data_IF_383439540260
#
_entry.id   IF_383439540260
#
_cell.length_a   1.000
_cell.length_b   1.000
_cell.length_c   1.000
_cell.angle_alpha   90.00
_cell.angle_beta   90.00
_cell.angle_gamma   90.00
#
_symmetry.space_group_name_H-M   'P 1'
#
loop_
_entity.id
_entity.type
_entity.pdbx_description
1 polymer ?
#
# COMPACT_ATOMS: atom_id res chain seq x y z
N UNK A 1 8.71 29.34 -14.30
CA UNK A 1 8.43 28.21 -15.41
C UNK A 1 8.62 26.63 -14.15
N UNK A 2 6.95 27.08 -13.81
CA UNK A 2 7.56 25.88 -12.25
C UNK A 2 7.42 24.39 -13.09
N UNK A 3 8.28 23.55 -12.83
CA UNK A 3 8.13 22.49 -13.27
C UNK A 3 7.13 21.75 -13.04
N UNK A 4 6.28 21.51 -12.99
CA UNK A 4 4.94 20.67 -12.41
C UNK A 4 5.40 18.99 -12.88
N UNK A 5 6.34 18.47 -12.94
CA UNK A 5 6.66 17.17 -13.11
C UNK A 5 7.62 16.87 -11.99
N UNK A 6 6.98 15.44 -12.15
CA UNK A 6 8.07 14.67 -11.56
C UNK A 6 8.83 14.15 -11.89
N UNK A 7 10.32 14.25 -10.98
CA UNK A 7 11.70 13.85 -11.70
C UNK A 7 12.14 13.07 -10.24
N UNK A 8 13.21 12.05 -11.02
CA UNK A 8 13.61 11.24 -10.70
C UNK A 8 14.81 11.47 -9.50
N UNK A 9 14.48 11.68 -8.16
CA UNK A 9 15.22 11.78 -7.38
C UNK A 9 16.53 10.98 -6.52
N UNK A 10 16.53 9.56 -6.60
CA UNK A 10 17.07 8.88 -6.40
C UNK A 10 17.14 7.08 -7.10
N UNK A 11 17.79 6.57 -7.26
CA UNK A 11 17.69 5.37 -7.57
C UNK A 11 18.31 4.19 -6.17
N UNK A 12 17.69 3.64 -5.33
CA UNK A 12 17.91 2.80 -4.10
C UNK A 12 17.96 1.66 -4.44
N UNK A 13 19.83 0.89 -4.33
CA UNK A 13 20.04 -0.53 -4.79
C UNK A 13 20.62 -0.77 -3.84
N UNK A 14 20.46 -2.41 -3.63
CA UNK A 14 20.83 -3.33 -2.39
C UNK A 14 20.43 -4.19 -2.76
N UNK A 15 19.08 -4.14 -2.77
CA UNK A 15 18.27 -5.90 -2.45
C UNK A 15 18.73 -6.74 -3.81
N UNK A 16 18.89 -8.10 -3.64
CA UNK A 16 18.95 -8.99 -4.62
C UNK A 16 17.67 -9.76 -5.15
N UNK A 17 16.86 -9.28 -4.47
CA UNK A 17 15.58 -10.06 -4.65
C UNK A 17 14.25 -9.15 -5.14
N UNK A 18 13.36 -9.75 -5.76
CA UNK A 18 12.19 -8.52 -6.46
C UNK A 18 11.96 -7.74 -5.02
N UNK A 19 11.14 -6.48 -4.96
CA UNK A 19 10.90 -6.03 -3.72
C UNK A 19 9.72 -6.22 -3.54
N UNK A 20 8.97 -6.65 -2.23
CA UNK A 20 7.50 -7.32 -2.01
C UNK A 20 6.69 -6.38 -1.21
N UNK A 21 7.59 -5.18 -0.47
CA UNK A 21 7.37 -4.01 0.17
C UNK A 21 7.19 -2.97 0.29
N UNK A 22 6.72 -1.92 0.56
CA UNK A 22 7.74 -0.63 0.60
C UNK A 22 6.59 0.54 1.60
N UNK A 23 7.22 1.52 2.79
CA UNK A 23 7.02 2.12 3.56
C UNK A 23 7.09 3.24 4.02
N UNK A 24 6.95 4.33 3.77
CA UNK A 24 7.49 5.66 4.26
C UNK A 24 6.92 5.80 6.00
N UNK A 25 8.20 6.35 6.35
CA UNK A 25 8.12 6.68 7.63
C UNK A 25 7.30 7.76 7.79
N UNK A 26 6.43 7.95 9.47
CA UNK A 26 5.08 8.96 9.42
C UNK A 26 5.76 10.29 9.02
N UNK A 27 7.10 10.84 8.95
CA UNK A 27 7.70 11.99 8.96
C UNK A 27 7.77 12.27 7.33
N UNK A 28 7.81 11.48 6.20
CA UNK A 28 8.74 11.31 5.23
C UNK A 28 9.76 11.26 4.58
N UNK A 29 10.52 11.18 5.88
CA UNK A 29 12.46 11.60 5.65
C UNK A 29 12.85 9.81 5.19
N UNK A 30 12.49 8.91 5.75
CA UNK A 30 12.60 7.68 5.93
C UNK A 30 11.53 6.64 4.67
N UNK A 31 12.64 6.09 4.38
CA UNK A 31 11.97 4.48 3.20
C UNK A 31 12.15 2.97 4.28
N UNK A 32 10.88 2.41 4.03
CA UNK A 32 11.62 1.33 4.53
C UNK A 32 11.55 0.27 3.16
N UNK A 33 12.18 -0.88 2.66
CA UNK A 33 12.03 -1.82 1.07
C UNK A 33 11.96 -3.25 1.73
N UNK A 34 11.09 -4.10 1.45
CA UNK A 34 11.59 -5.53 1.69
C UNK A 34 11.75 -6.16 0.59
N UNK A 35 12.51 -7.20 0.47
CA UNK A 35 12.88 -7.84 -0.93
C UNK A 35 12.15 -9.23 -0.19
N UNK A 36 11.73 -9.88 -2.01
CA UNK A 36 10.69 -11.30 -1.20
C UNK A 36 11.84 -12.29 -0.57
N UNK A 37 11.56 -12.63 0.59
CA UNK A 37 12.03 -13.09 1.34
C UNK A 37 13.27 -13.07 1.99
N UNK A 38 13.52 -11.54 1.82
CA UNK A 38 15.24 -11.23 2.26
C UNK A 38 15.19 -10.39 3.71
N UNK A 39 15.84 -9.25 3.35
CA UNK A 39 16.24 -8.31 4.15
C UNK A 39 15.21 -7.50 4.19
N UNK A 40 15.29 -6.01 5.31
CA UNK A 40 14.41 -5.22 5.44
C UNK A 40 15.94 -3.75 5.13
N UNK A 41 15.66 -2.96 4.66
CA UNK A 41 16.13 -1.99 4.41
C UNK A 41 15.93 -0.85 5.07
N UNK A 42 16.03 0.01 5.31
CA UNK A 42 15.62 1.37 5.80
C UNK A 42 16.90 2.66 5.27
N UNK A 43 15.95 3.65 4.87
CA UNK A 43 16.51 4.48 3.83
C UNK A 43 16.36 5.89 4.24
N UNK A 44 17.57 7.12 3.64
CA UNK A 44 17.20 8.24 4.13
C UNK A 44 16.51 8.95 2.91
N UNK A 45 15.67 9.84 2.51
CA UNK A 45 14.59 10.13 1.05
C UNK A 45 15.74 11.34 1.02
N UNK A 46 16.33 11.81 1.83
CA UNK A 46 16.76 13.54 1.40
C UNK A 46 18.15 12.98 0.95
N UNK A 47 19.18 11.85 1.29
CA UNK A 47 20.92 11.52 0.65
C UNK A 47 19.92 10.11 -0.23
N UNK A 48 19.41 9.59 -0.01
CA UNK A 48 19.83 8.08 -1.07
C UNK A 48 20.22 6.99 -0.13
N UNK A 49 20.72 7.83 0.86
CA UNK A 49 21.98 6.02 1.67
C UNK A 49 20.90 5.03 2.02
N UNK A 50 21.50 3.85 2.14
CA UNK A 50 20.83 3.13 2.56
C UNK A 50 21.60 2.87 4.60
N UNK A 51 20.76 3.71 5.51
CA UNK A 51 20.67 4.02 6.78
C UNK A 51 20.82 2.95 7.62
N UNK A 52 20.20 1.17 7.71
CA UNK A 52 20.35 -0.33 7.97
C UNK A 52 19.54 -0.54 7.54
N UNK A 53 19.74 -2.09 7.98
CA UNK A 53 19.19 -3.26 7.08
C UNK A 53 19.30 -4.54 8.58
N UNK A 54 17.74 -4.47 8.19
CA UNK A 54 17.39 -5.64 9.17
C UNK A 54 17.29 -6.88 9.03
N UNK A 55 17.91 -7.68 9.54
CA UNK A 55 18.10 -9.19 9.12
C UNK A 55 17.53 -9.92 10.70
N UNK A 56 17.35 -11.07 10.16
CA UNK A 56 17.00 -12.59 11.32
C UNK A 56 17.67 -13.81 10.55
N UNK A 57 18.60 -14.01 11.49
CA UNK A 57 19.49 -15.08 10.43
C UNK A 57 18.39 -16.63 10.60
N UNK A 58 18.66 -16.71 9.29
CA UNK A 58 17.97 -18.00 9.01
C UNK A 58 16.36 -17.86 8.90
N UNK A 59 15.95 -16.71 8.59
CA UNK A 59 14.25 -16.25 8.18
C UNK A 59 14.53 -15.20 7.43
N UNK A 60 13.34 -15.02 6.28
CA UNK A 60 13.70 -14.07 5.23
C UNK A 60 12.43 -12.98 5.46
N UNK A 61 12.49 -12.12 5.35
CA UNK A 61 11.42 -10.87 5.56
C UNK A 61 9.85 -11.07 4.20
N UNK A 62 9.22 -10.72 5.02
CA UNK A 62 8.02 -10.59 3.78
C UNK A 62 6.99 -9.55 3.28
N UNK A 63 7.11 -8.78 4.49
CA UNK A 63 6.94 -7.38 4.44
C UNK A 63 7.25 -6.38 6.02
N UNK A 64 7.56 -5.03 5.47
CA UNK A 64 7.15 -4.25 6.42
C UNK A 64 6.73 -3.31 6.53
N UNK A 65 6.54 -2.44 8.42
CA UNK A 65 5.61 -1.36 8.27
C UNK A 65 6.81 -0.31 9.33
N UNK A 66 5.82 0.88 9.51
CA UNK A 66 6.69 1.59 10.58
C UNK A 66 5.37 1.58 11.71
N UNK A 67 6.10 1.75 12.63
CA UNK A 67 4.69 2.30 13.97
C UNK A 67 4.73 3.92 13.52
N UNK A 68 3.19 4.35 14.14
CA UNK A 68 3.24 5.49 13.65
C UNK A 68 4.09 6.72 14.61
N UNK A 69 4.65 6.21 15.42
CA UNK A 69 4.99 7.59 16.20
C UNK A 69 6.95 7.39 15.57
N UNK A 70 7.04 6.82 14.52
CA UNK A 70 8.53 6.11 13.18
C UNK A 70 9.34 5.72 14.25
N UNK A 71 9.48 5.38 15.49
CA UNK A 71 10.47 5.00 16.66
C UNK A 71 10.33 3.33 16.60
N UNK A 72 9.73 2.32 16.12
CA UNK A 72 9.71 1.32 15.97
C UNK A 72 9.25 0.78 14.43
N UNK A 73 10.23 -0.27 13.93
CA UNK A 73 9.79 -0.97 12.57
C UNK A 73 8.90 -2.20 13.13
N UNK A 74 8.38 -2.68 11.86
CA UNK A 74 7.61 -4.21 12.00
C UNK A 74 7.94 -4.75 10.62
N UNK A 75 8.55 -6.33 10.91
CA UNK A 75 8.43 -6.99 9.89
C UNK A 75 7.24 -8.53 10.17
N UNK A 76 6.88 -8.75 8.86
CA UNK A 76 6.58 -9.91 8.78
C UNK A 76 7.68 -10.62 8.03
N UNK A 77 7.56 -12.04 8.85
CA UNK A 77 8.51 -13.32 8.21
C UNK A 77 8.02 -14.64 7.71
N UNK A 78 9.24 -15.17 7.27
CA UNK A 78 8.89 -16.34 6.12
C UNK A 78 7.81 -17.32 7.05
N UNK A 79 8.25 -17.35 8.20
CA UNK A 79 7.85 -18.37 9.31
C UNK A 79 6.37 -18.08 10.22
N UNK A 80 5.25 -16.98 9.49
CA UNK A 80 4.85 -16.72 9.92
C UNK A 80 4.34 -15.48 11.05
N UNK A 81 5.76 -15.46 11.97
CA UNK A 81 5.31 -14.46 12.55
C UNK A 81 5.81 -12.83 12.12
N UNK A 82 5.43 -12.17 13.33
CA UNK A 82 6.05 -10.71 13.07
C UNK A 82 6.89 -10.43 14.10
N UNK A 83 8.19 -9.82 13.89
CA UNK A 83 8.78 -9.08 14.67
C UNK A 83 9.15 -7.50 14.62
N UNK A 84 9.34 -6.73 15.89
CA UNK A 84 9.64 -5.54 16.10
C UNK A 84 10.99 -5.38 16.65
N UNK A 85 11.33 -4.00 15.57
CA UNK A 85 12.61 -3.55 15.95
C UNK A 85 12.73 -2.22 16.20
N UNK A 86 14.10 -2.00 16.93
CA UNK A 86 14.52 -0.57 17.44
C UNK A 86 15.05 -0.25 15.96
N UNK A 87 15.27 1.06 15.90
CA UNK A 87 15.66 1.61 14.76
C UNK A 87 17.39 1.54 13.98
N UNK A 88 17.98 1.08 15.54
CA UNK A 88 19.30 0.69 15.17
C UNK A 88 19.83 -0.88 14.82
N UNK A 89 18.51 -1.63 14.90
CA UNK A 89 18.61 -3.10 14.58
C UNK A 89 18.64 -4.03 15.55
N UNK A 90 17.95 -3.43 16.71
CA UNK A 90 17.87 -4.24 18.17
C UNK A 90 16.55 -5.10 17.86
N UNK A 91 16.62 -5.88 18.20
CA UNK A 91 14.83 -7.13 18.21
C UNK A 91 14.30 -6.57 19.65
N UNK A 92 13.25 -6.47 19.52
CA UNK A 92 12.58 -6.11 20.55
C UNK A 92 11.84 -7.13 21.38
N UNK A 93 10.40 -7.50 20.13
CA UNK A 93 9.82 -8.71 20.71
C UNK A 93 9.88 -8.96 19.20
N UNK A 94 9.17 -10.42 19.13
CA UNK A 94 9.02 -11.65 17.84
C UNK A 94 7.48 -11.96 18.43
N UNK A 95 6.55 -12.48 17.81
CA UNK A 95 5.01 -12.76 18.24
C UNK A 95 5.09 -14.36 16.96
N UNK A 96 5.36 -15.09 17.65
CA UNK A 96 5.58 -16.72 17.02
C UNK A 96 3.62 -16.95 16.90
N UNK A 97 3.76 -17.84 15.88
CA UNK A 97 2.36 -18.06 14.92
C UNK A 97 1.98 -18.50 13.93
N UNK A 98 0.68 -18.38 13.43
CA UNK A 98 0.51 -18.01 11.81
C UNK A 98 -0.14 -16.50 11.82
N UNK A 99 0.45 -15.63 12.20
CA UNK A 99 0.54 -14.15 12.15
C UNK A 99 0.04 -13.59 10.61
N UNK A 100 1.28 -13.91 9.51
CA UNK A 100 1.68 -13.71 8.50
C UNK A 100 1.66 -14.22 7.64
N UNK A 101 1.13 -14.06 6.28
CA UNK A 101 1.42 -15.14 4.92
C UNK A 101 2.97 -15.18 4.66
N UNK A 102 3.31 -15.75 3.39
CA UNK A 102 4.59 -15.56 2.78
C UNK A 102 4.44 -14.56 2.08
N UNK A 103 3.22 -13.65 1.84
CA UNK A 103 3.13 -12.50 1.07
C UNK A 103 2.08 -11.37 1.64
N UNK A 104 1.91 -10.88 2.25
CA UNK A 104 1.16 -10.32 3.20
C UNK A 104 1.55 -8.62 3.31
N UNK A 105 0.54 -8.01 3.82
CA UNK A 105 0.39 -6.52 3.56
C UNK A 105 -0.07 -6.56 5.13
N UNK A 106 1.33 -5.49 5.43
CA UNK A 106 1.56 -5.43 7.02
C UNK A 106 1.17 -4.16 7.45
N UNK A 107 0.16 -3.25 8.13
CA UNK A 107 -0.39 -1.60 8.80
C UNK A 107 -0.46 -2.18 10.38
N UNK A 108 -0.04 -0.89 10.37
CA UNK A 108 -0.65 -0.45 12.19
C UNK A 108 -1.09 0.63 12.21
N UNK A 109 -2.43 0.18 12.82
CA UNK A 109 -2.95 1.89 13.55
C UNK A 109 -2.10 2.97 13.96
N UNK A 110 -3.01 3.88 13.35
CA UNK A 110 -2.15 5.25 13.93
C UNK A 110 -2.00 5.97 15.39
N UNK A 111 -3.00 4.66 16.22
CA UNK A 111 -2.60 4.76 17.57
C UNK A 111 -1.24 4.18 18.02
N UNK A 112 -0.29 3.39 17.32
CA UNK A 112 0.23 2.15 17.64
C UNK A 112 0.07 0.62 18.25
N UNK A 113 -1.24 0.86 18.52
CA UNK A 113 -1.77 -0.55 19.46
C UNK A 113 -2.38 -1.56 18.64
N UNK A 114 -2.91 -1.77 17.25
CA UNK A 114 -3.05 -2.87 16.73
C UNK A 114 -2.41 -3.26 15.27
N UNK A 115 -1.87 -4.22 15.38
CA UNK A 115 -0.71 -4.83 14.09
C UNK A 115 -1.83 -5.68 13.02
N UNK A 116 -2.13 -5.06 12.07
CA UNK A 116 -2.58 -5.70 10.77
C UNK A 116 -2.26 -6.66 10.15
N UNK A 117 -2.43 -7.71 9.40
CA UNK A 117 -1.73 -8.33 9.02
C UNK A 117 -2.49 -9.34 8.29
N UNK A 118 -2.99 -10.32 6.59
CA UNK A 118 -3.18 -11.22 6.45
C UNK A 118 -2.61 -12.29 6.74
N UNK A 119 -3.51 -13.05 7.48
CA UNK A 119 -2.57 -14.60 8.63
C UNK A 119 -3.20 -16.18 7.85
N UNK A 120 -4.39 -16.04 7.17
CA UNK A 120 -4.86 -16.69 6.43
C UNK A 120 -5.27 -16.42 5.05
N UNK A 121 -4.84 -17.45 3.59
CA UNK A 121 -5.66 -17.31 2.86
C UNK A 121 -7.10 -15.91 2.58
N UNK A 122 -8.48 -16.35 3.30
CA UNK A 122 -9.47 -15.59 3.87
C UNK A 122 -9.55 -14.47 4.89
N UNK A 123 -8.27 -14.67 5.57
CA UNK A 123 -8.87 -14.03 6.81
C UNK A 123 -7.20 -12.83 7.23
N UNK A 124 -8.10 -11.83 8.06
CA UNK A 124 -7.43 -10.78 8.43
C UNK A 124 -6.91 -10.55 9.93
N UNK A 125 -5.45 -10.96 10.72
CA UNK A 125 -5.62 -10.61 11.75
C UNK A 125 -5.89 -9.28 12.28
N UNK A 126 -6.63 -9.15 13.49
CA UNK A 126 -6.50 -8.05 14.28
C UNK A 126 -5.63 -7.77 15.84
N UNK A 127 -4.48 -7.85 15.56
CA UNK A 127 -3.37 -8.30 16.87
C UNK A 127 -3.80 -7.24 17.48
N UNK A 128 -4.14 -6.52 18.71
CA UNK A 128 -4.07 -5.65 19.99
C UNK A 128 -3.22 -6.18 20.61
N UNK A 129 -1.84 -5.41 20.61
CA UNK A 129 -0.50 -5.64 21.51
C UNK A 129 -0.43 -5.80 22.82
N UNK A 130 -1.32 -4.18 22.75
CA UNK A 130 -1.56 -4.02 24.54
C UNK A 130 -1.99 -5.00 25.39
N UNK A 131 -3.38 -5.10 25.07
CA UNK A 131 -4.00 -6.08 25.19
C UNK A 131 -4.27 -7.47 24.78
N UNK A 132 -3.13 -7.93 23.92
CA UNK A 132 -3.42 -9.06 23.77
C UNK A 132 -4.44 -10.18 23.06
N UNK A 133 -5.53 -8.94 22.43
CA UNK A 133 -6.48 -9.69 21.90
C UNK A 133 -6.13 -9.75 20.55
N UNK A 134 -6.25 -10.79 20.38
CA UNK A 134 -7.07 -11.65 18.42
C UNK A 134 -8.21 -11.46 17.90
N UNK A 135 -8.63 -10.73 16.94
CA UNK A 135 -9.92 -10.16 16.30
C UNK A 135 -9.58 -10.71 15.02
N UNK A 136 -10.00 -11.30 14.34
CA UNK A 136 -10.39 -11.58 12.44
C UNK A 136 -11.13 -10.73 12.35
N UNK A 137 -11.00 -10.76 10.59
CA UNK A 137 -11.89 -10.60 9.65
C UNK A 137 -12.04 -11.80 8.68
N UNK A 138 -13.54 -12.43 8.75
CA UNK A 138 -13.24 -13.70 7.60
C UNK A 138 -13.66 -13.12 6.50
N UNK A 139 -13.18 -13.29 5.23
CA UNK A 139 -13.70 -13.16 3.85
C UNK A 139 -14.22 -14.57 3.09
N UNK A 140 -15.06 -15.07 2.36
CA UNK A 140 -16.05 -15.80 1.34
C UNK A 140 -14.91 -16.21 0.21
N UNK A 141 -13.57 -15.23 0.41
CA UNK A 141 -12.75 -15.49 -1.08
C UNK A 141 -11.38 -14.80 -0.54
N UNK A 142 -10.67 -15.49 -1.31
CA UNK A 142 -9.02 -15.20 -0.88
C UNK A 142 -8.44 -13.63 -1.19
N UNK A 143 -8.01 -13.56 -0.28
CA UNK A 143 -7.71 -11.85 -0.10
C UNK A 143 -6.28 -11.84 -0.59
N UNK A 144 -5.90 -10.76 -2.03
CA UNK A 144 -4.82 -11.10 -2.35
C UNK A 144 -4.07 -9.23 -1.87
N UNK A 145 -4.75 -8.39 -1.35
CA UNK A 145 -4.02 -7.31 -0.75
C UNK A 145 -4.80 -6.56 0.14
N UNK A 146 -4.28 -5.73 1.03
CA UNK A 146 -5.55 -4.40 1.87
C UNK A 146 -4.99 -3.40 1.68
N UNK A 147 -5.38 -2.33 2.43
CA UNK A 147 -4.98 -0.76 2.49
C UNK A 147 -5.86 -0.46 4.22
N UNK A 148 -5.02 0.30 4.89
CA UNK A 148 -6.08 1.36 6.18
C UNK A 148 -6.32 2.19 5.60
N UNK A 149 -7.15 2.69 6.39
CA UNK A 149 -7.80 4.40 6.08
C UNK A 149 -6.95 5.06 7.19
N UNK A 150 -6.64 6.53 6.63
CA UNK A 150 -6.09 7.12 7.61
C UNK A 150 -6.46 7.17 9.01
N UNK A 151 -7.90 7.39 9.41
CA UNK A 151 -8.60 7.53 10.71
C UNK A 151 -8.46 6.23 11.59
N UNK A 152 -7.84 5.47 10.60
CA UNK A 152 -7.82 3.45 11.41
C UNK A 152 -8.87 2.61 11.80
N UNK A 153 -10.05 3.28 10.99
CA UNK A 153 -11.73 2.68 11.12
C UNK A 153 -11.91 1.76 10.06
N UNK A 154 -11.13 1.89 9.18
CA UNK A 154 -11.46 1.41 7.94
C UNK A 154 -10.68 0.33 7.12
N UNK A 155 -10.58 -0.76 6.83
CA UNK A 155 -9.87 -1.48 5.61
C UNK A 155 -10.23 -1.76 4.47
N UNK A 156 -9.84 -1.41 3.49
CA UNK A 156 -10.34 -1.98 2.16
C UNK A 156 -9.20 -3.17 1.56
N UNK A 157 -10.25 -3.90 1.54
CA UNK A 157 -9.69 -5.73 0.79
C UNK A 157 -9.90 -5.84 -0.02
N UNK A 158 -8.85 -6.63 -0.77
CA UNK A 158 -8.79 -6.26 -2.32
C UNK A 158 -9.32 -8.49 -2.63
N UNK A 159 -9.95 -8.89 -3.26
CA UNK A 159 -10.28 -10.28 -3.37
C UNK A 159 -10.16 -11.19 -4.63
N UNK A 160 -10.10 -12.04 -4.49
CA UNK A 160 -8.96 -12.99 -5.98
C UNK A 160 -10.71 -13.30 -6.61
N UNK A 161 -11.87 -12.68 -6.55
CA UNK A 161 -13.20 -12.61 -7.16
C UNK A 161 -13.52 -11.64 -7.55
N UNK A 162 -12.28 -10.56 -7.83
CA UNK A 162 -12.64 -9.35 -8.43
C UNK A 162 -13.79 -8.20 -7.59
N UNK A 163 -13.13 -8.06 -6.55
CA UNK A 163 -14.66 -7.48 -5.49
C UNK A 163 -13.54 -6.75 -4.73
N UNK A 164 -13.73 -5.78 -4.28
CA UNK A 164 -13.35 -4.69 -3.05
C UNK A 164 -14.33 -4.57 -2.28
N UNK A 165 -13.64 -5.19 -0.83
CA UNK A 165 -15.14 -4.85 0.08
C UNK A 165 -14.00 -3.50 1.54
N UNK A 166 -14.83 -2.85 1.52
CA UNK A 166 -14.89 -2.12 2.49
C UNK A 166 -15.29 -2.72 4.16
N UNK A 167 -14.18 -2.80 5.40
CA UNK A 167 -14.47 -3.22 6.37
C UNK A 167 -14.69 -1.98 7.37
N UNK A 168 -15.58 -1.73 8.62
CA UNK A 168 -15.33 -0.97 9.23
C UNK A 168 -14.73 -1.74 10.36
N UNK A 169 -13.41 -1.51 10.97
CA UNK A 169 -12.49 -2.63 12.33
C UNK A 169 -13.12 -1.31 13.61
N UNK A 170 -13.67 -0.32 13.50
CA UNK A 170 -14.22 0.15 14.87
C UNK A 170 -15.51 -1.16 15.64
N UNK A 171 -14.50 -1.23 17.19
CA UNK A 171 -15.35 -2.24 17.70
C UNK A 171 -15.69 -3.52 16.90
N UNK A 172 -16.25 -4.05 16.74
CA UNK A 172 -16.76 -5.41 16.01
C UNK A 172 -16.33 -5.18 14.64
N UNK A 173 -15.86 -5.93 14.00
CA UNK A 173 -15.48 -5.82 12.73
C UNK A 173 -16.66 -5.82 11.49
N UNK A 174 -17.32 -4.88 10.61
CA UNK A 174 -18.65 -5.27 10.18
C UNK A 174 -18.35 -4.88 8.43
N UNK A 175 -18.55 -5.71 7.26
CA UNK A 175 -18.66 -5.20 5.72
C UNK A 175 -19.45 -4.14 6.40
N UNK A 176 -18.94 -2.83 5.29
CA UNK A 176 -19.89 -1.60 5.02
C UNK A 176 -20.13 -1.67 3.37
N UNK A 177 -19.63 -2.16 2.51
CA UNK A 177 -19.66 -1.71 0.88
C UNK A 177 -18.90 -2.63 0.59
N UNK A 178 -19.45 -2.95 -0.68
CA UNK A 178 -18.29 -3.57 -2.15
C UNK A 178 -18.60 -3.31 -3.27
N UNK A 179 -17.58 -3.06 -3.90
CA UNK A 179 -17.62 -2.35 -5.06
C UNK A 179 -16.64 -3.41 -6.11
N UNK A 180 -17.09 -3.44 -7.14
CA UNK A 180 -17.61 -4.39 -8.49
C UNK A 180 -16.93 -3.55 -9.69
N UNK A 181 -16.57 -4.47 -10.48
CA UNK A 181 -16.43 -3.81 -11.89
C UNK A 181 -14.74 -4.08 -12.52
N UNK A 182 -13.86 -3.75 -11.14
CA UNK A 182 -12.24 -4.05 -11.91
C UNK A 182 -11.90 -5.42 -12.35
N UNK A 183 -11.46 -5.36 -13.34
CA UNK A 183 -11.15 -7.34 -13.78
C UNK A 183 -9.31 -7.67 -13.14
N UNK A 184 -9.67 -8.69 -13.01
CA UNK A 184 -8.24 -9.07 -12.43
C UNK A 184 -8.18 -10.60 -12.38
N UNK A 185 -7.26 -11.37 -12.74
CA UNK A 185 -7.02 -12.60 -13.25
C UNK A 185 -5.98 -13.07 -12.78
N UNK A 186 -4.79 -12.76 -12.81
CA UNK A 186 -3.29 -12.66 -12.57
C UNK A 186 -2.73 -12.22 -11.21
N UNK A 187 -2.79 -10.99 -11.21
CA UNK A 187 -1.92 -9.72 -11.18
C UNK A 187 -2.60 -10.05 -9.61
N UNK A 188 -2.05 -9.12 -8.84
CA UNK A 188 -2.34 -8.66 -7.36
C UNK A 188 -2.97 -7.03 -7.71
N UNK A 189 -3.91 -6.36 -7.63
CA UNK A 189 -4.36 -5.24 -7.44
C UNK A 189 -4.21 -5.17 -6.33
N UNK A 190 -3.41 -3.18 -5.85
CA UNK A 190 -3.56 -2.68 -4.63
C UNK A 190 -4.18 -1.25 -4.76
N UNK A 191 -5.57 -1.41 -4.01
CA UNK A 191 -6.28 -0.37 -4.07
C UNK A 191 -6.23 0.55 -2.76
N UNK A 192 -6.53 1.80 -2.78
CA UNK A 192 -6.52 3.13 -1.80
C UNK A 192 -7.58 3.54 -1.76
N UNK A 193 -7.24 4.02 -0.26
CA UNK A 193 -8.39 5.38 -0.06
C UNK A 193 -7.90 6.76 -0.43
N UNK A 194 -8.59 7.51 -1.21
CA UNK A 194 -8.14 8.93 -1.94
C UNK A 194 -9.55 10.11 -1.75
N UNK A 195 -8.53 11.22 -2.17
CA UNK A 195 -9.47 12.01 -2.08
C UNK A 195 -9.79 13.00 -0.73
N UNK A 196 -10.69 14.05 -0.02
CA UNK A 196 -11.03 15.00 0.69
C UNK A 196 -11.42 13.76 1.38
N UNK A 197 -10.87 13.66 2.93
CA UNK A 197 -11.31 13.25 4.20
C UNK A 197 -11.56 11.52 3.08
N UNK A 198 -10.67 11.21 2.49
CA UNK A 198 -11.02 9.81 1.63
C UNK A 198 -12.38 9.67 1.26
N UNK A 199 -13.23 10.47 0.91
CA UNK A 199 -14.27 10.16 0.44
C UNK A 199 -14.10 8.96 -0.73
N UNK A 200 -13.10 8.88 -1.89
CA UNK A 200 -13.41 7.84 -2.62
C UNK A 200 -12.28 6.40 -2.22
N UNK A 201 -12.32 5.94 -2.91
CA UNK A 201 -11.78 4.56 -3.26
C UNK A 201 -11.00 4.73 -4.72
N UNK A 202 -9.78 3.91 -4.82
CA UNK A 202 -9.03 3.89 -6.39
C UNK A 202 -8.95 2.29 -6.43
N UNK A 203 -8.86 1.60 -7.41
CA UNK A 203 -8.18 0.71 -7.63
C UNK A 203 -7.54 0.43 -9.23
N UNK A 204 -6.78 -0.16 -9.53
CA UNK A 204 -6.15 -0.46 -10.92
C UNK A 204 -6.68 -1.75 -11.49
N UNK A 205 -6.69 -2.32 -12.96
CA UNK A 205 -7.19 -3.49 -13.51
C UNK A 205 -6.41 -3.91 -14.17
N UNK A 206 -6.44 -5.22 -14.77
CA UNK A 206 -6.35 -5.93 -15.76
C UNK A 206 -6.41 -5.55 -17.11
N UNK A 207 -7.61 -4.70 -17.14
CA UNK A 207 -8.11 -4.32 -18.58
C UNK A 207 -7.29 -2.29 -18.84
N UNK A 208 -6.15 -2.60 -18.28
CA UNK A 208 -5.83 -1.26 -18.22
C UNK A 208 -6.54 -0.03 -17.78
N UNK A 209 -7.64 -0.28 -17.22
CA UNK A 209 -8.36 0.90 -16.57
C UNK A 209 -8.03 1.52 -14.91
N UNK A 210 -8.27 2.49 -14.25
CA UNK A 210 -7.94 3.21 -12.96
C UNK A 210 -9.44 3.38 -12.49
N UNK A 211 -10.17 2.92 -11.81
CA UNK A 211 -11.47 2.61 -11.39
C UNK A 211 -11.60 3.63 -10.12
N UNK A 212 -12.36 4.47 -10.16
CA UNK A 212 -12.54 5.21 -8.78
C UNK A 212 -14.13 5.39 -8.61
N UNK A 213 -14.30 4.69 -7.11
CA UNK A 213 -15.44 4.45 -6.62
C UNK A 213 -16.09 5.76 -5.57
N UNK A 214 -17.23 6.29 -5.67
CA UNK A 214 -17.18 7.17 -4.35
C UNK A 214 -17.43 5.78 -3.03
N UNK A 215 -17.13 6.03 -1.62
CA UNK A 215 -16.94 5.23 -0.77
C UNK A 215 -17.89 5.19 0.09
N UNK A 216 -18.65 6.24 -0.08
CA UNK A 216 -19.91 5.88 0.76
C UNK A 216 -21.12 5.52 0.08
N UNK A 217 -21.55 5.59 -1.17
CA UNK A 217 -22.42 5.50 -2.09
C UNK A 217 -22.24 4.25 -2.40
N UNK A 218 -20.52 3.83 -2.88
CA UNK A 218 -20.29 2.32 -3.71
C UNK A 218 -20.57 2.66 -5.05
N UNK A 219 -20.64 3.82 -5.44
CA UNK A 219 -21.12 3.80 -7.21
C UNK A 219 -19.80 4.20 -7.52
N UNK A 220 -19.51 3.81 -8.85
CA UNK A 220 -18.76 3.73 -9.83
C UNK A 220 -18.86 4.98 -10.45
N UNK A 221 -17.76 6.22 -10.14
CA UNK A 221 -17.71 7.53 -10.35
C UNK A 221 -17.02 7.61 -12.25
N UNK A 222 -16.11 7.03 -11.80
CA UNK A 222 -15.14 7.11 -13.27
C UNK A 222 -14.03 6.29 -13.85
N UNK A 223 -13.80 5.80 -14.85
CA UNK A 223 -12.63 4.96 -15.41
C UNK A 223 -11.70 5.64 -15.92
N UNK A 224 -10.44 5.88 -15.73
CA UNK A 224 -9.44 6.33 -16.32
C UNK A 224 -8.56 5.36 -17.29
N UNK A 225 -8.97 6.18 -18.47
CA UNK A 225 -8.07 5.01 -19.47
C UNK A 225 -6.95 5.63 -20.23
N UNK A 226 -5.91 4.84 -19.99
CA UNK A 226 -4.19 5.38 -21.12
C UNK A 226 -3.33 4.61 -20.79
N UNK A 227 -3.22 3.73 -19.72
CA UNK A 227 -2.25 2.67 -19.43
C UNK A 227 -2.84 1.51 -20.64
N UNK A 228 -1.56 0.75 -21.15
CA UNK A 228 -1.46 0.08 -22.49
C UNK A 228 -1.21 -1.36 -21.46
N UNK A 229 -1.23 -1.29 -20.50
CA UNK A 229 -1.09 -2.72 -19.52
C UNK A 229 -1.98 -3.40 -18.06
N UNK A 230 -2.10 -4.02 -17.82
CA UNK A 230 -2.50 -4.09 -16.12
C UNK A 230 -1.86 -3.11 -15.24
N UNK A 231 -2.89 -2.56 -14.40
CA UNK A 231 -2.38 -1.61 -13.44
C UNK A 231 -2.85 -2.35 -11.87
N UNK A 232 -1.75 -2.41 -11.42
CA UNK A 232 -1.19 -3.03 -10.25
C UNK A 232 -1.41 -2.46 -8.88
N UNK A 233 -1.08 -1.39 -8.87
CA UNK A 233 -1.22 -0.21 -8.19
C UNK A 233 -1.44 1.26 -7.94
N UNK A 234 -2.55 1.22 -7.17
CA UNK A 234 -2.85 3.04 -7.22
C UNK A 234 -2.63 3.47 -6.00
N UNK A 235 -1.98 4.83 -6.17
CA UNK A 235 -1.47 5.20 -4.45
C UNK A 235 -1.88 6.98 -4.69
N UNK A 236 -2.96 7.23 -3.52
CA UNK A 236 -3.77 8.52 -4.06
C UNK A 236 -2.57 9.76 -3.06
N UNK A 237 -2.67 10.81 -3.14
CA UNK A 237 -1.46 11.59 -2.74
C UNK A 237 -2.42 12.27 -0.84
N UNK A 238 -1.71 11.92 -0.34
CA UNK A 238 -2.60 12.35 1.52
C UNK A 238 -2.48 13.57 1.59
N UNK A 239 -1.27 14.35 1.49
CA UNK A 239 -1.80 15.73 0.74
C UNK A 239 -2.15 16.75 0.01
N UNK A 240 -2.30 16.16 -1.10
CA UNK A 240 -3.08 16.62 -2.28
C UNK A 240 -4.12 15.87 -3.00
N UNK A 241 -5.17 16.37 -2.13
CA UNK A 241 -6.15 15.37 -2.73
C UNK A 241 -6.63 14.79 -4.21
N UNK A 242 -6.37 15.93 -5.14
CA UNK A 242 -6.32 16.09 -6.46
C UNK A 242 -5.19 14.77 -7.18
N UNK A 243 -4.31 14.93 -6.55
CA UNK A 243 -3.17 13.61 -7.41
C UNK A 243 -3.35 12.11 -7.07
N UNK A 244 -3.17 11.46 -7.42
CA UNK A 244 -3.09 10.45 -8.09
C UNK A 244 -2.01 9.56 -8.61
N UNK A 245 -1.65 8.74 -8.51
CA UNK A 245 -0.61 7.86 -8.93
C UNK A 245 -0.83 6.79 -9.62
N UNK A 246 -0.63 5.93 -10.29
CA UNK A 246 -1.21 4.43 -10.93
C UNK A 246 0.11 4.10 -11.78
N UNK A 247 0.54 2.95 -11.41
CA UNK A 247 1.77 1.81 -11.48
C UNK A 247 1.36 0.63 -12.66
N UNK A 248 2.06 0.51 -13.70
CA UNK A 248 1.29 -0.55 -14.80
C UNK A 248 2.47 -1.77 -15.56
N UNK A 249 1.67 -2.77 -15.82
CA UNK A 249 2.97 -3.75 -16.59
C UNK A 249 3.49 -2.81 -17.90
N UNK A 250 2.65 -1.59 -18.39
CA UNK A 250 2.97 -1.13 -19.76
C UNK A 250 4.52 -0.19 -19.19
N UNK A 251 4.72 -0.92 -17.69
CA UNK A 251 6.37 0.29 -17.69
C UNK A 251 6.30 1.25 -17.72
N UNK A 252 5.01 2.48 -16.94
CA UNK A 252 4.81 3.58 -16.63
C UNK A 252 4.01 3.85 -15.73
N UNK A 253 4.39 5.02 -15.02
CA UNK A 253 3.39 5.44 -14.14
C UNK A 253 3.18 6.57 -14.36
N UNK A 254 1.93 6.84 -14.05
CA UNK A 254 0.82 7.80 -14.52
C UNK A 254 0.47 8.42 -13.50
N UNK A 255 0.49 9.88 -13.57
CA UNK A 255 -0.17 10.84 -12.71
C UNK A 255 -1.42 11.61 -13.00
N UNK A 256 -1.84 11.06 -12.21
CA UNK A 256 -3.64 12.12 -12.32
C UNK A 256 -3.77 12.95 -11.44
N UNK A 257 -4.51 14.05 -12.20
CA UNK A 257 -5.19 15.41 -11.39
C UNK A 257 -5.19 16.57 -12.16
N UNK A 258 -5.85 17.19 -11.27
CA UNK A 258 -5.66 18.74 -12.05
C UNK A 258 -4.78 19.58 -12.37
N UNK A 259 -4.31 19.21 -13.72
CA UNK A 259 -3.28 20.21 -13.99
C UNK A 259 -3.72 21.91 -13.58
N UNK A 260 -3.30 22.85 -12.74
CA UNK A 260 -3.58 24.38 -12.26
C UNK A 260 -4.88 24.23 -13.20
N UNK A 261 -6.31 24.82 -12.71
CA UNK A 261 -7.49 24.99 -13.37
C UNK A 261 -6.76 26.48 -13.45
N UNK A 262 -6.31 26.69 -15.43
CA UNK A 262 -5.75 27.91 -16.00
C UNK A 262 -7.41 28.37 -16.56
N UNK A 263 -7.69 29.52 -15.42
CA UNK A 263 -8.90 30.48 -15.28
C UNK A 263 -8.60 31.10 -16.68
N UNK A 264 -8.43 30.26 -18.31
CA UNK A 264 -8.91 31.22 -19.61
C UNK A 264 -8.64 30.06 -20.45
N UNK A 265 -9.93 29.69 -20.98
CA UNK A 265 -10.60 28.97 -22.02
C UNK A 265 -9.79 27.91 -23.08
N UNK A 266 -10.35 27.11 -23.23
CA UNK A 266 -10.74 26.19 -24.39
C UNK A 266 -9.55 25.78 -24.73
N UNK A 267 -8.48 24.57 -24.76
CA UNK A 267 -8.53 23.71 -25.75
C UNK A 267 -8.13 22.45 -24.85
N UNK A 268 -7.72 21.33 -25.65
CA UNK A 268 -8.26 20.07 -25.11
C UNK A 268 -6.71 19.63 -24.12
N UNK A 269 -6.85 19.30 -22.79
CA UNK A 269 -6.04 18.63 -22.05
C UNK A 269 -4.83 17.76 -22.66
N UNK A 270 -3.61 17.77 -22.03
CA UNK A 270 -2.68 16.88 -22.21
C UNK A 270 -2.32 16.34 -21.05
N UNK A 271 -2.60 14.68 -20.97
CA UNK A 271 -2.25 13.52 -19.61
C UNK A 271 -0.68 13.84 -19.61
N UNK A 272 0.17 14.17 -18.42
CA UNK A 272 1.58 14.02 -18.25
C UNK A 272 2.06 12.78 -18.40
N UNK A 273 2.82 12.36 -19.29
CA UNK A 273 3.08 11.03 -19.10
C UNK A 273 4.72 11.38 -18.99
N UNK A 274 5.38 10.05 -17.84
CA UNK A 274 6.72 10.22 -17.23
C UNK A 274 6.69 8.66 -17.62
N UNK A 275 7.96 8.71 -18.19
CA UNK A 275 8.84 7.27 -18.67
C UNK A 275 9.99 7.06 -17.94
N UNK A 276 10.15 6.39 -17.05
CA UNK A 276 11.25 5.91 -15.73
C UNK A 276 11.51 4.06 -16.98
N UNK A 277 12.85 4.79 -17.83
CA UNK A 277 12.71 3.53 -18.52
C UNK A 277 13.80 3.19 -17.98
N UNK A 278 13.40 1.89 -16.93
CA UNK A 278 14.67 0.86 -16.43
C UNK A 278 15.27 -0.16 -17.72
N UNK A 279 16.01 0.20 -18.03
CA UNK A 279 16.94 -0.29 -19.40
C UNK A 279 18.46 -0.86 -18.75
N UNK A 280 18.29 -2.34 -18.82
CA UNK A 280 19.34 -3.20 -18.91
C UNK A 280 20.43 -3.21 -18.21
#
# INVERSE_FOLDING_TARGET
VYETGVSLKHKLSGHQKPLSSVSWSPDDRQLLTCGAEEVVRRWDVSSGECLHVYEKTGLGMVSCGWSPDGKWIFSGLNDKSICMWELDGKELECWKGQRTLKISDLEITGDGKQIISICRETAILLLDREAKVERFIEEDQTITSFSLSRDSRFLLINLLNQEIHLWNIEGDPKLVSKYRGHKRTRFIIRSCFGGLEQAFIASGSEDSLVYIWHRGTGELIETLPGHSGAVNCVSWNPANPHMLASASDDRTIRIWGLNNLSTKRKEPCSNGIHYCNGGY
#
